data_IF_290617112667
#
_entry.id   IF_290617112667
#
_cell.length_a   1.000
_cell.length_b   1.000
_cell.length_c   1.000
_cell.angle_alpha   90.00
_cell.angle_beta   90.00
_cell.angle_gamma   90.00
#
_symmetry.space_group_name_H-M   'P 1'
#
loop_
_entity.id
_entity.type
_entity.pdbx_description
1 polymer ?
#
# COMPACT_ATOMS: atom_id res chain seq x y z
N UNK A 1 -11.41 5.75 6.95
CA UNK A 1 -10.53 4.69 7.21
C UNK A 1 -10.27 5.08 8.38
N UNK A 2 -10.34 5.81 9.30
CA UNK A 2 -10.34 5.97 11.25
C UNK A 2 -10.99 4.94 11.60
N UNK A 3 -12.30 4.26 11.20
CA UNK A 3 -12.95 3.12 11.67
C UNK A 3 -12.85 1.82 11.24
N UNK A 4 -11.72 1.60 9.99
CA UNK A 4 -11.06 0.36 9.67
C UNK A 4 -9.09 0.62 10.48
N UNK A 5 -8.86 1.52 11.24
CA UNK A 5 -7.43 1.87 11.79
C UNK A 5 -8.05 1.17 13.58
N UNK A 6 -9.32 1.96 14.18
CA UNK A 6 -9.59 1.30 14.92
C UNK A 6 -10.09 -0.12 15.30
N UNK A 7 -10.75 0.04 14.58
CA UNK A 7 -10.93 -2.09 13.92
C UNK A 7 -9.40 -3.00 14.09
N UNK A 8 -8.66 -2.79 12.92
CA UNK A 8 -7.46 -3.39 13.33
C UNK A 8 -6.38 -3.41 14.62
N UNK A 9 -6.38 -2.04 15.17
CA UNK A 9 -5.79 -2.37 16.41
C UNK A 9 -6.79 -2.63 17.45
N UNK A 10 -8.03 -3.00 17.56
CA UNK A 10 -9.13 -3.99 18.40
C UNK A 10 -9.10 -4.91 18.34
N UNK A 11 -8.48 -5.61 16.98
CA UNK A 11 -8.33 -6.78 16.50
C UNK A 11 -6.66 -7.25 16.83
N UNK A 12 -6.09 -6.17 17.24
CA UNK A 12 -4.81 -6.66 17.69
C UNK A 12 -3.71 -7.12 16.88
N UNK A 13 -4.25 -6.35 15.35
CA UNK A 13 -2.94 -7.16 14.09
C UNK A 13 -2.49 -6.51 13.63
N UNK A 14 -1.09 -6.85 13.42
CA UNK A 14 0.01 -6.33 13.37
C UNK A 14 0.61 -6.55 12.10
N UNK A 15 1.89 -6.28 11.99
CA UNK A 15 2.47 -6.37 10.28
C UNK A 15 1.23 -6.75 8.96
N UNK A 16 1.36 -7.89 8.83
CA UNK A 16 1.16 -8.00 7.75
C UNK A 16 -0.59 -8.12 7.46
N UNK A 17 -0.87 -8.69 8.52
CA UNK A 17 -1.87 -8.98 9.24
C UNK A 17 -2.50 -8.20 9.05
N UNK A 18 -2.37 -6.43 9.39
CA UNK A 18 -3.18 -5.43 10.00
C UNK A 18 -3.69 -4.67 8.27
N UNK A 19 -2.03 -5.01 7.42
CA UNK A 19 -2.43 -4.37 6.04
C UNK A 19 -2.72 -4.99 5.53
N UNK A 20 -3.68 -6.26 4.92
CA UNK A 20 -4.32 -6.81 4.64
C UNK A 20 -5.79 -6.79 5.16
N UNK A 21 -6.28 -6.78 6.32
CA UNK A 21 -7.40 -5.97 6.70
C UNK A 21 -7.57 -4.77 6.45
N UNK A 22 -6.76 -3.69 6.14
CA UNK A 22 -7.04 -2.35 6.41
C UNK A 22 -6.88 -2.50 5.06
N UNK A 23 -6.79 -2.92 3.87
CA UNK A 23 -6.62 -3.37 2.46
C UNK A 23 -8.20 -3.41 2.16
N UNK A 24 -8.52 -4.47 3.02
CA UNK A 24 -10.05 -5.31 2.81
C UNK A 24 -11.27 -4.42 3.47
N UNK A 25 -10.52 -3.74 4.60
CA UNK A 25 -11.97 -2.70 5.00
C UNK A 25 -11.84 -1.41 4.29
N UNK A 26 -11.01 -1.05 4.19
CA UNK A 26 -10.79 0.31 3.32
C UNK A 26 -11.95 -0.11 1.99
N UNK A 27 -11.32 -1.22 1.21
CA UNK A 27 -12.39 -1.27 0.14
C UNK A 27 -13.70 -1.88 0.19
N UNK A 28 -14.00 -2.00 1.69
CA UNK A 28 -15.77 -2.31 2.26
C UNK A 28 -15.90 -0.96 2.53
N UNK A 29 -15.55 -0.33 3.26
CA UNK A 29 -15.71 0.99 3.98
C UNK A 29 -16.34 2.25 2.79
N UNK A 30 -15.12 2.21 2.01
CA UNK A 30 -15.35 2.67 0.40
C UNK A 30 -16.38 2.10 -0.17
N UNK A 31 -17.34 2.62 -0.57
CA UNK A 31 -17.91 2.16 -1.82
C UNK A 31 -16.95 1.98 -2.41
N UNK A 32 -16.99 1.25 -3.40
CA UNK A 32 -15.78 0.95 -4.63
C UNK A 32 -16.63 1.57 -5.87
N UNK A 33 -16.30 2.76 -5.52
CA UNK A 33 -17.23 4.04 -6.43
C UNK A 33 -15.89 4.77 -6.72
N UNK A 34 -15.28 4.45 -8.00
CA UNK A 34 -15.87 5.16 -9.05
C UNK A 34 -14.22 4.19 -10.08
N UNK A 35 -15.02 3.49 -11.64
CA UNK A 35 -13.86 3.60 -12.37
C UNK A 35 -12.91 4.73 -12.87
N UNK A 36 -12.58 5.83 -12.27
CA UNK A 36 -11.04 5.96 -12.21
C UNK A 36 -9.79 4.93 -11.75
N UNK A 37 -9.22 4.13 -12.81
CA UNK A 37 -8.15 3.26 -12.53
C UNK A 37 -7.23 4.03 -11.19
N UNK A 38 -6.36 3.46 -11.06
CA UNK A 38 -5.43 4.06 -9.97
C UNK A 38 -4.89 4.93 -9.99
N UNK A 39 -5.07 6.04 -9.50
CA UNK A 39 -4.31 7.10 -9.67
C UNK A 39 -2.87 6.67 -10.23
N UNK A 40 -2.47 7.59 -11.03
CA UNK A 40 -1.25 7.52 -11.46
C UNK A 40 -0.18 7.56 -10.37
N UNK A 41 -0.03 7.98 -9.60
CA UNK A 41 0.59 7.81 -8.12
C UNK A 41 0.62 6.29 -7.05
N UNK A 42 -0.53 5.72 -7.20
CA UNK A 42 -0.88 4.53 -6.82
C UNK A 42 -0.24 4.10 -7.65
N UNK A 43 -0.43 3.95 -9.06
CA UNK A 43 -0.01 2.65 -9.57
C UNK A 43 1.50 2.52 -9.76
N UNK A 44 1.88 3.78 -9.69
CA UNK A 44 3.46 3.90 -9.77
C UNK A 44 3.62 3.41 -8.45
N UNK A 45 3.35 3.42 -7.49
CA UNK A 45 3.88 2.96 -5.76
C UNK A 45 3.68 1.27 -6.46
N UNK A 46 2.59 0.53 -6.96
CA UNK A 46 2.70 -0.49 -7.15
C UNK A 46 3.28 -1.33 -7.76
N UNK A 47 3.97 -0.86 -8.60
CA UNK A 47 4.79 -1.08 -10.14
C UNK A 47 6.05 -1.07 -9.16
N UNK A 48 6.59 -0.38 -8.36
CA UNK A 48 7.78 -0.08 -7.62
C UNK A 48 8.12 -0.78 -6.99
N UNK A 49 6.71 -1.41 -6.48
CA UNK A 49 6.77 -2.91 -4.98
C UNK A 49 6.71 -3.92 -5.75
N UNK A 50 6.56 -4.07 -6.98
CA UNK A 50 6.33 -5.32 -7.40
C UNK A 50 8.13 -5.17 -7.81
N UNK A 51 8.58 -4.50 -8.64
CA UNK A 51 10.06 -3.95 -8.85
C UNK A 51 11.03 -4.48 -7.79
N UNK A 52 10.61 -3.90 -7.00
CA UNK A 52 11.12 -4.22 -5.06
C UNK A 52 11.46 -5.81 -4.88
N UNK A 53 10.24 -6.39 -5.12
CA UNK A 53 9.83 -7.61 -4.21
C UNK A 53 10.91 -8.45 -5.92
N UNK A 54 10.68 -8.53 -7.11
CA UNK A 54 11.19 -8.89 -8.08
C UNK A 54 12.77 -8.82 -7.98
N UNK A 55 13.29 -7.85 -7.39
CA UNK A 55 14.49 -7.79 -7.01
C UNK A 55 15.19 -7.96 -5.22
N UNK A 56 14.24 -8.81 -5.13
CA UNK A 56 14.40 -8.80 -3.36
C UNK A 56 15.15 -8.11 -2.48
N UNK A 57 14.53 -6.64 -3.02
CA UNK A 57 15.14 -5.80 -2.13
C UNK A 57 14.60 -5.97 -0.78
N UNK A 58 15.22 -5.19 0.20
CA UNK A 58 14.94 -5.83 1.96
C UNK A 58 15.54 -4.48 2.60
N UNK A 59 15.10 -4.12 3.47
CA UNK A 59 15.62 -3.24 4.11
C UNK A 59 15.60 -1.87 4.02
N UNK A 60 17.06 -1.30 3.54
CA UNK A 60 17.39 -0.01 3.46
C UNK A 60 17.32 -0.11 2.01
N UNK A 61 17.69 -0.88 1.13
CA UNK A 61 17.86 -1.04 -0.29
C UNK A 61 16.75 -1.19 -0.92
N UNK A 62 15.38 -1.74 -0.55
CA UNK A 62 14.35 -1.41 -0.40
C UNK A 62 13.75 -0.07 -0.16
N UNK A 63 13.95 1.08 0.34
CA UNK A 63 13.56 1.91 0.64
C UNK A 63 14.12 3.16 0.01
N UNK A 64 15.37 2.70 -0.76
CA UNK A 64 16.13 4.05 -1.06
C UNK A 64 15.22 3.62 -2.31
N UNK A 65 15.18 2.12 -2.83
CA UNK A 65 14.67 1.94 -3.99
C UNK A 65 13.17 2.62 -4.59
N UNK A 66 12.61 2.06 -3.37
CA UNK A 66 11.32 2.64 -3.62
C UNK A 66 10.94 4.57 -3.83
N UNK A 67 11.79 5.32 -3.13
CA UNK A 67 12.29 6.80 -2.29
C UNK A 67 12.72 7.31 -4.08
N UNK A 68 13.66 6.33 -5.01
CA UNK A 68 14.08 6.38 -6.23
C UNK A 68 12.99 6.48 -7.41
N UNK A 69 12.09 5.15 -6.99
CA UNK A 69 11.09 4.71 -8.26
C UNK A 69 10.28 5.74 -8.19
N UNK A 70 9.68 6.07 -7.18
CA UNK A 70 8.82 6.95 -6.53
C UNK A 70 8.81 8.63 -6.77
N UNK A 71 10.13 9.00 -6.61
CA UNK A 71 10.28 10.46 -7.12
C UNK A 71 10.98 10.48 -8.45
N UNK A 72 11.10 9.98 -9.54
CA UNK A 72 11.18 10.03 -10.79
C UNK A 72 10.30 10.48 -11.62
N UNK A 73 9.37 11.61 -11.03
CA UNK A 73 8.13 12.42 -11.45
C UNK A 73 8.34 13.53 -10.65
N UNK A 74 9.22 14.21 -10.87
CA UNK A 74 9.17 16.03 -11.18
C UNK A 74 9.99 16.32 -12.72
#
# INVERSE_FOLDING_TARGET
MSVCNKEASSKSLKGDERKTFMSSCLKKDGTAQDGKGLTPQQQKMRECNAQATQQSLKGDDRSKFMSACLKKQV
#
